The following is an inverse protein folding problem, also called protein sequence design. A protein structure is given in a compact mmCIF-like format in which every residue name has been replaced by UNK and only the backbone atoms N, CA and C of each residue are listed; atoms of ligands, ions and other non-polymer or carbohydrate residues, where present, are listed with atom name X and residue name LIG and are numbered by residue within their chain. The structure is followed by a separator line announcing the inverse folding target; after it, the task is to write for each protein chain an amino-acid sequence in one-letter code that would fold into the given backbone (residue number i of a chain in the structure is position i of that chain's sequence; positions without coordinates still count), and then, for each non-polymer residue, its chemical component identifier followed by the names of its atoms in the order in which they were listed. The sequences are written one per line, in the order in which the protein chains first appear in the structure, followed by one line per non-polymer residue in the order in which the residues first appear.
data_IF_826927197434
#
_entry.id   IF_826927197434
#
_cell.length_a   1.000
_cell.length_b   1.000
_cell.length_c   1.000
_cell.angle_alpha   90.00
_cell.angle_beta   90.00
_cell.angle_gamma   90.00
#
_symmetry.space_group_name_H-M   'P 1'
#
loop_
_entity.id
_entity.type
_entity.pdbx_description
1 polymer ?
#
# COMPACT_ATOMS: atom_id res chain seq x y z
N UNK A 1 47.02 21.46 -19.87
CA UNK A 1 46.38 21.17 -18.77
C UNK A 1 44.86 20.49 -18.61
N UNK A 2 44.66 19.77 -19.03
CA UNK A 2 43.49 18.72 -19.66
C UNK A 2 42.81 18.42 -18.40
N UNK A 3 41.69 19.52 -18.48
CA UNK A 3 40.33 19.01 -17.63
C UNK A 3 39.96 17.99 -17.84
N UNK A 4 40.15 16.73 -16.62
CA UNK A 4 39.18 15.12 -16.91
C UNK A 4 37.77 16.18 -16.39
N UNK A 5 36.48 16.52 -16.51
CA UNK A 5 35.21 16.27 -16.32
C UNK A 5 35.26 15.14 -15.39
N UNK A 6 35.07 14.21 -14.29
CA UNK A 6 34.72 12.98 -14.29
C UNK A 6 33.01 13.20 -14.14
N UNK A 7 32.19 12.69 -14.76
CA UNK A 7 31.10 13.08 -15.32
C UNK A 7 30.74 11.53 -14.07
N UNK A 8 30.62 12.09 -12.85
CA UNK A 8 30.02 11.51 -11.89
C UNK A 8 28.44 11.01 -12.18
N UNK A 9 28.17 9.91 -13.07
CA UNK A 9 26.64 9.47 -13.25
C UNK A 9 26.33 9.04 -11.50
N UNK A 10 25.46 10.14 -11.61
CA UNK A 10 24.40 9.82 -9.84
C UNK A 10 23.19 8.86 -10.23
N UNK A 11 24.39 6.96 -10.73
CA UNK A 11 23.30 6.02 -10.50
C UNK A 11 23.09 5.41 -9.03
N UNK A 12 23.80 6.30 -8.21
CA UNK A 12 23.39 5.13 -6.61
C UNK A 12 21.90 5.36 -5.95
N UNK A 13 21.37 6.20 -6.52
CA UNK A 13 19.90 6.77 -6.25
C UNK A 13 18.61 6.04 -7.17
N UNK A 14 19.20 5.08 -8.15
CA UNK A 14 18.17 4.40 -8.63
C UNK A 14 18.43 3.33 -9.15
N UNK A 15 17.13 2.55 -8.24
CA UNK A 15 17.07 1.03 -9.23
C UNK A 15 16.04 0.83 -9.97
N UNK A 16 17.18 -0.14 -10.86
CA UNK A 16 16.08 -1.13 -12.24
C UNK A 16 16.44 -2.61 -12.02
N UNK A 17 14.66 -2.83 -12.24
CA UNK A 17 14.41 -4.00 -12.04
C UNK A 17 13.45 -4.80 -12.97
N UNK A 18 13.05 -5.86 -13.30
CA UNK A 18 11.69 -6.56 -13.98
C UNK A 18 10.83 -7.06 -12.77
N UNK A 19 9.77 -6.46 -12.66
CA UNK A 19 8.58 -7.03 -12.10
C UNK A 19 7.37 -7.78 -12.70
N UNK A 20 6.82 -9.03 -12.34
CA UNK A 20 5.82 -10.03 -12.56
C UNK A 20 5.37 -10.26 -11.52
N UNK A 21 3.74 -10.15 -11.34
CA UNK A 21 2.37 -10.08 -10.78
C UNK A 21 1.72 -11.28 -11.40
N UNK A 22 1.36 -12.24 -10.83
CA UNK A 22 0.85 -13.52 -11.23
C UNK A 22 -0.17 -13.66 -10.84
N UNK A 23 -1.26 -14.49 -10.91
CA UNK A 23 -2.42 -14.35 -10.79
C UNK A 23 -3.49 -16.14 -11.19
N UNK A 24 -3.35 -17.13 -10.87
CA UNK A 24 -3.60 -18.25 -10.96
C UNK A 24 -4.94 -18.25 -10.86
N UNK A 25 -6.19 -18.33 -12.04
CA UNK A 25 -7.48 -18.00 -11.86
C UNK A 25 -7.87 -19.82 -11.93
N UNK A 26 -8.79 -20.50 -11.05
CA UNK A 26 -9.42 -21.53 -11.00
C UNK A 26 -10.33 -21.29 -11.93
N UNK A 27 -11.19 -22.71 -12.34
CA UNK A 27 -12.43 -22.92 -13.32
C UNK A 27 -13.29 -22.28 -12.57
N UNK A 28 -13.87 -21.62 -13.37
CA UNK A 28 -15.55 -21.16 -13.15
C UNK A 28 -16.66 -22.09 -13.80
N UNK A 29 -16.43 -22.60 -14.81
CA UNK A 29 -17.51 -23.60 -14.92
C UNK A 29 -18.55 -23.04 -15.77
N UNK A 30 -18.55 -22.72 -17.04
CA UNK A 30 -19.41 -22.07 -17.61
C UNK A 30 -20.38 -20.53 -16.68
N UNK A 31 -19.36 -19.64 -15.74
CA UNK A 31 -20.20 -19.02 -15.19
C UNK A 31 -19.11 -17.92 -15.52
N UNK A 32 -19.77 -16.86 -15.66
CA UNK A 32 -19.31 -15.16 -16.04
C UNK A 32 -17.91 -14.90 -15.07
N UNK A 33 -17.22 -14.90 -15.68
CA UNK A 33 -15.45 -14.64 -14.63
C UNK A 33 -15.46 -13.01 -15.06
N UNK A 34 -15.10 -12.24 -13.96
CA UNK A 34 -14.60 -11.22 -14.03
C UNK A 34 -13.69 -10.76 -13.12
N UNK A 35 -12.38 -10.41 -13.40
CA UNK A 35 -11.26 -10.01 -12.40
C UNK A 35 -10.61 -8.76 -12.89
N UNK A 36 -10.15 -7.97 -11.82
CA UNK A 36 -9.14 -6.80 -11.92
C UNK A 36 -8.05 -6.60 -11.30
N UNK A 37 -6.94 -5.95 -11.87
CA UNK A 37 -5.44 -6.31 -11.35
C UNK A 37 -5.18 -5.29 -11.40
N UNK A 38 -4.07 -4.18 -10.49
CA UNK A 38 -3.43 -3.03 -10.38
C UNK A 38 -2.61 -3.06 -11.67
N UNK A 39 -2.99 -2.23 -12.03
CA UNK A 39 -1.80 -2.14 -13.06
C UNK A 39 -0.90 -0.39 -13.09
N UNK A 40 0.68 -0.49 -12.98
CA UNK A 40 1.47 -0.17 -12.39
C UNK A 40 1.61 1.55 -13.84
N UNK A 41 1.62 2.84 -13.17
CA UNK A 41 2.32 4.01 -13.94
C UNK A 41 3.60 4.74 -13.71
N UNK A 42 3.81 5.28 -14.94
CA UNK A 42 5.13 6.13 -14.67
C UNK A 42 4.91 7.46 -13.97
N UNK A 43 5.68 7.99 -13.55
CA UNK A 43 5.59 9.50 -12.75
C UNK A 43 6.77 9.95 -12.67
N UNK A 44 7.13 10.72 -11.60
CA UNK A 44 8.04 11.72 -11.93
C UNK A 44 9.32 10.80 -11.04
N UNK A 45 8.79 9.83 -9.84
CA UNK A 45 9.68 8.94 -9.44
C UNK A 45 10.07 7.41 -9.78
N UNK A 46 9.09 6.83 -10.88
CA UNK A 46 9.38 5.90 -11.26
C UNK A 46 9.06 5.42 -12.55
N UNK A 47 9.44 5.37 -13.30
CA UNK A 47 9.14 4.61 -14.82
C UNK A 47 9.51 3.00 -15.12
N UNK A 48 7.69 3.40 -15.87
CA UNK A 48 7.39 1.82 -16.41
C UNK A 48 7.12 1.47 -17.44
N UNK A 49 8.27 0.28 -17.88
CA UNK A 49 8.72 -0.08 -19.33
C UNK A 49 7.93 -1.37 -19.54
N UNK A 50 8.08 -1.78 -20.81
CA UNK A 50 8.18 -2.97 -20.98
C UNK A 50 7.23 -3.86 -20.65
N UNK A 51 5.42 -3.32 -20.66
CA UNK A 51 4.70 -3.96 -20.03
C UNK A 51 4.07 -4.56 -21.04
N UNK A 52 3.84 -6.11 -20.10
CA UNK A 52 3.33 -7.53 -21.29
C UNK A 52 2.92 -8.19 -20.21
N UNK A 53 1.29 -8.26 -20.79
CA UNK A 53 0.21 -9.03 -20.28
C UNK A 53 -0.11 -10.10 -20.50
N UNK A 54 -0.08 -11.41 -19.97
CA UNK A 54 -0.47 -12.97 -20.67
C UNK A 54 -1.49 -12.67 -20.19
N UNK A 55 -2.88 -12.83 -21.27
CA UNK A 55 -4.09 -12.80 -20.16
C UNK A 55 -4.76 -14.26 -20.05
N UNK A 56 -3.83 -15.47 -20.53
CA UNK A 56 -4.20 -16.69 -20.92
C UNK A 56 -5.65 -16.78 -21.49
N UNK A 57 -6.68 -17.52 -21.22
CA UNK A 57 -7.74 -17.61 -21.75
C UNK A 57 -9.07 -16.50 -21.50
N UNK A 58 -8.59 -15.52 -21.07
CA UNK A 58 -9.82 -14.40 -21.04
C UNK A 58 -8.89 -13.06 -21.90
N UNK A 59 -10.33 -12.53 -22.25
CA UNK A 59 -10.13 -11.34 -22.88
C UNK A 59 -10.08 -9.97 -21.45
N UNK A 60 -9.36 -8.97 -22.38
CA UNK A 60 -8.95 -7.89 -21.38
C UNK A 60 -8.61 -6.57 -21.94
N UNK A 61 -9.10 -5.73 -20.74
CA UNK A 61 -8.74 -4.26 -21.33
C UNK A 61 -8.37 -3.11 -20.53
N UNK A 62 -7.58 -2.13 -20.76
CA UNK A 62 -6.95 -1.32 -19.57
C UNK A 62 -7.75 -0.53 -19.64
N UNK A 63 -8.16 -0.25 -18.12
CA UNK A 63 -9.12 0.89 -17.85
C UNK A 63 -8.57 2.17 -16.92
N UNK A 64 -9.30 2.86 -16.41
CA UNK A 64 -8.85 4.34 -15.90
C UNK A 64 -9.77 4.51 -14.77
N UNK A 65 -9.15 4.55 -13.23
CA UNK A 65 -9.81 4.14 -12.18
C UNK A 65 -10.45 6.12 -12.23
N UNK A 66 -11.49 6.63 -11.67
CA UNK A 66 -11.90 7.86 -12.30
C UNK A 66 -11.47 9.01 -11.21
N UNK A 67 -11.13 8.45 -9.44
CA UNK A 67 -11.10 9.10 -8.93
C UNK A 67 -9.66 9.37 -8.33
N UNK A 68 -8.97 9.04 -8.92
CA UNK A 68 -7.33 8.43 -8.07
C UNK A 68 -6.31 8.74 -9.28
N UNK A 69 -7.31 8.58 -11.01
CA UNK A 69 -6.45 8.77 -11.66
C UNK A 69 -5.59 7.43 -11.92
N UNK A 70 -5.95 6.34 -11.13
CA UNK A 70 -4.95 4.92 -11.33
C UNK A 70 -5.39 4.19 -12.83
N UNK A 71 -4.77 3.39 -13.10
CA UNK A 71 -4.92 2.50 -14.07
C UNK A 71 -5.28 0.87 -13.10
N UNK A 72 -5.94 0.36 -14.32
CA UNK A 72 -6.20 -1.31 -13.67
C UNK A 72 -6.47 -2.21 -14.92
N UNK A 73 -6.12 -3.98 -15.06
CA UNK A 73 -6.58 -4.45 -16.08
C UNK A 73 -7.68 -5.32 -15.70
N UNK A 74 -8.97 -5.04 -16.48
CA UNK A 74 -9.99 -5.67 -16.46
C UNK A 74 -10.09 -6.98 -16.73
N UNK A 75 -10.23 -8.59 -16.72
CA UNK A 75 -10.09 -9.63 -17.60
C UNK A 75 -11.80 -10.19 -17.69
N UNK A 76 -12.24 -10.58 -18.21
CA UNK A 76 -13.33 -11.03 -18.49
C UNK A 76 -13.99 -12.45 -19.30
N UNK A 77 -14.57 -13.16 -19.06
CA UNK A 77 -15.29 -14.24 -19.89
C UNK A 77 -16.23 -15.11 -19.32
N UNK A 78 -17.41 -14.46 -20.49
CA UNK A 78 -18.87 -14.42 -20.43
C UNK A 78 -19.13 -16.05 -20.21
N UNK A 79 -18.44 -16.94 -21.03
CA UNK A 79 -18.61 -18.55 -21.32
C UNK A 79 -18.14 -19.28 -19.93
N UNK A 80 -17.09 -18.51 -18.95
CA UNK A 80 -16.50 -19.38 -17.85
C UNK A 80 -15.06 -19.58 -18.45
N UNK A 81 -14.10 -19.70 -17.50
CA UNK A 81 -12.95 -21.05 -17.29
C UNK A 81 -13.25 -22.55 -17.51
N UNK A 82 -12.98 -23.23 -18.03
CA UNK A 82 -13.22 -25.14 -17.85
C UNK A 82 -11.76 -25.05 -17.44
N UNK A 83 -10.54 -24.90 -17.47
CA UNK A 83 -9.20 -25.29 -16.78
C UNK A 83 -8.91 -23.68 -16.11
N UNK A 84 -7.94 -24.15 -15.11
CA UNK A 84 -6.92 -23.73 -14.51
C UNK A 84 -6.07 -22.89 -15.65
N UNK A 85 -6.17 -21.27 -15.07
CA UNK A 85 -5.73 -20.26 -16.50
C UNK A 85 -4.52 -19.38 -15.31
N UNK A 86 -3.41 -19.07 -15.59
CA UNK A 86 -2.80 -17.92 -15.56
C UNK A 86 -2.64 -16.77 -15.88
N UNK A 87 -2.75 -15.54 -15.39
CA UNK A 87 -2.79 -14.45 -15.63
C UNK A 87 -1.66 -13.73 -15.37
N UNK A 88 -0.80 -12.83 -16.07
CA UNK A 88 0.72 -12.95 -15.66
C UNK A 88 0.90 -11.02 -16.40
N UNK A 89 1.55 -10.08 -15.42
CA UNK A 89 1.42 -8.55 -15.67
C UNK A 89 3.34 -8.70 -15.27
N UNK A 90 3.90 -8.19 -16.49
CA UNK A 90 5.00 -8.05 -16.62
C UNK A 90 5.80 -6.45 -17.04
N UNK A 91 6.58 -6.06 -15.97
CA UNK A 91 7.14 -4.68 -16.72
C UNK A 91 8.30 -4.55 -15.88
N UNK A 92 9.10 -3.33 -16.54
CA UNK A 92 10.29 -3.31 -16.10
C UNK A 92 9.99 -1.62 -15.50
N UNK A 93 10.62 -1.32 -14.15
CA UNK A 93 10.79 -0.37 -12.88
C UNK A 93 12.20 -0.16 -13.50
N UNK A 94 12.08 1.47 -13.38
CA UNK A 94 12.98 2.61 -12.71
C UNK A 94 12.95 3.30 -11.81
N UNK A 95 13.04 2.58 -10.28
CA UNK A 95 13.02 3.21 -9.15
C UNK A 95 13.73 4.32 -8.62
N UNK A 96 13.73 6.00 -8.73
CA UNK A 96 14.32 6.54 -7.55
C UNK A 96 14.31 6.73 -6.55
N UNK A 97 15.11 6.85 -5.55
CA UNK A 97 15.25 7.10 -4.05
C UNK A 97 15.22 9.15 -4.40
N UNK A 98 14.28 9.96 -3.83
CA UNK A 98 13.30 10.74 -3.71
C UNK A 98 13.27 11.23 -2.05
N UNK A 99 13.66 12.73 -2.07
CA UNK A 99 12.84 13.64 -0.96
C UNK A 99 11.81 14.23 -1.38
N UNK A 100 11.39 15.58 -1.69
CA UNK A 100 9.89 16.10 -2.21
C UNK A 100 9.85 16.21 -3.70
N UNK A 101 8.78 16.14 -4.17
CA UNK A 101 8.46 15.86 -5.81
C UNK A 101 7.04 16.91 -5.80
N UNK A 102 7.14 17.35 -6.81
CA UNK A 102 6.08 18.21 -7.29
C UNK A 102 5.91 17.48 -8.55
N UNK A 103 4.72 16.94 -8.48
CA UNK A 103 3.68 15.82 -9.37
C UNK A 103 3.02 17.02 -10.21
N UNK A 104 3.17 16.99 -11.83
CA UNK A 104 2.52 18.06 -12.78
C UNK A 104 1.13 17.73 -12.63
N UNK A 105 0.82 16.78 -12.64
CA UNK A 105 -0.90 16.44 -12.59
C UNK A 105 -1.45 16.21 -10.99
N UNK A 106 -0.85 16.16 -9.92
CA UNK A 106 -2.07 16.14 -8.71
C UNK A 106 -2.11 17.50 -8.06
N UNK A 107 -3.40 17.68 -8.23
CA UNK A 107 -3.76 18.87 -7.32
C UNK A 107 -3.85 18.81 -5.67
N UNK A 108 -2.95 19.04 -5.03
CA UNK A 108 -3.44 18.82 -3.55
C UNK A 108 -4.92 18.95 -2.69
N UNK A 109 -5.40 19.69 -3.24
CA UNK A 109 -6.96 19.71 -2.46
C UNK A 109 -7.41 18.20 -2.86
N UNK A 110 -7.55 18.02 -3.55
CA UNK A 110 -8.35 16.35 -4.29
C UNK A 110 -8.11 15.64 -2.85
N UNK A 111 -6.88 15.84 -1.69
CA UNK A 111 -6.42 14.67 -0.87
C UNK A 111 -6.38 15.06 0.30
N UNK A 112 -7.74 16.23 0.92
CA UNK A 112 -8.01 16.68 2.17
C UNK A 112 -9.33 15.95 2.50
N UNK A 113 -10.18 15.52 1.80
CA UNK A 113 -11.06 14.47 1.98
C UNK A 113 -11.11 13.34 2.66
N UNK A 114 -12.29 13.09 3.99
CA UNK A 114 -12.27 11.94 4.09
C UNK A 114 -12.54 10.41 3.01
N UNK A 115 -11.58 9.56 3.91
CA UNK A 115 -12.33 8.44 2.93
C UNK A 115 -13.19 7.35 3.74
N UNK A 116 -13.67 6.26 3.58
CA UNK A 116 -14.78 5.09 4.64
C UNK A 116 -13.96 4.90 5.74
N UNK A 117 -12.58 4.71 5.73
CA UNK A 117 -12.14 4.26 7.07
C UNK A 117 -10.82 5.00 7.40
N UNK A 118 -10.95 6.28 6.66
CA UNK A 118 -10.08 7.85 7.45
C UNK A 118 -11.03 8.81 7.38
N UNK A 119 -11.55 8.72 8.29
CA UNK A 119 -12.35 10.20 8.56
C UNK A 119 -11.94 10.56 8.89
N UNK A 120 -12.08 12.50 8.70
CA UNK A 120 -11.51 13.59 9.78
C UNK A 120 -12.20 14.33 10.49
N UNK A 121 -11.56 15.06 11.56
CA UNK A 121 -12.32 16.07 12.14
C UNK A 121 -12.14 15.05 13.37
N UNK A 122 -13.80 15.48 13.88
CA UNK A 122 -13.86 14.21 15.31
C UNK A 122 -13.42 14.25 16.20
N UNK A 123 -13.02 12.99 16.73
CA UNK A 123 -11.57 12.09 17.56
C UNK A 123 -10.44 12.96 17.04
N UNK A 124 -10.18 13.19 16.11
CA UNK A 124 -8.89 13.87 15.60
C UNK A 124 -8.87 14.94 16.02
N UNK A 125 -9.41 16.26 16.27
CA UNK A 125 -9.49 17.41 16.80
C UNK A 125 -9.05 17.20 18.37
N UNK A 126 -9.52 16.41 19.11
CA UNK A 126 -9.46 16.18 20.15
C UNK A 126 -7.92 15.62 20.40
N UNK A 127 -7.53 14.64 19.45
CA UNK A 127 -6.05 14.25 19.90
C UNK A 127 -5.03 15.29 19.24
N UNK A 128 -4.99 15.81 18.38
CA UNK A 128 -4.69 16.98 17.56
C UNK A 128 -4.51 18.18 18.96
N UNK A 129 -5.23 18.89 19.48
CA UNK A 129 -5.37 19.65 20.42
C UNK A 129 -4.42 18.98 21.62
N UNK A 130 -4.77 18.01 22.22
CA UNK A 130 -4.14 17.23 23.57
C UNK A 130 -3.05 16.99 23.30
N UNK A 131 -2.33 17.14 22.11
CA UNK A 131 -0.83 16.93 21.94
C UNK A 131 -0.20 18.03 21.63
N UNK A 132 -0.77 19.50 21.34
CA UNK A 132 -0.34 20.26 20.72
C UNK A 132 0.08 19.69 19.40
N UNK A 133 -0.78 19.27 18.38
CA UNK A 133 0.27 19.02 16.56
C UNK A 133 -0.52 20.05 16.02
N UNK A 134 0.22 20.59 15.37
CA UNK A 134 -0.14 21.83 13.93
C UNK A 134 0.32 21.59 12.64
N UNK A 135 -0.45 21.80 11.80
CA UNK A 135 0.08 21.87 10.42
C UNK A 135 1.74 22.76 9.85
N UNK A 136 2.16 23.27 11.30
CA UNK A 136 3.55 23.87 10.66
C UNK A 136 4.24 22.89 11.13
N UNK A 137 4.09 22.04 12.34
CA UNK A 137 4.99 20.72 12.60
C UNK A 137 4.40 19.18 12.47
N UNK A 138 4.91 18.91 10.95
CA UNK A 138 4.33 17.62 10.61
C UNK A 138 5.21 16.75 10.82
N UNK A 139 6.35 17.08 11.39
CA UNK A 139 7.44 15.84 11.94
C UNK A 139 6.91 15.82 13.25
N UNK A 140 6.21 16.23 14.07
CA UNK A 140 5.62 16.31 15.74
C UNK A 140 4.55 14.95 15.37
N UNK A 141 3.74 15.79 13.89
CA UNK A 141 2.26 14.69 13.77
C UNK A 141 3.32 12.57 13.31
N UNK A 142 4.28 12.50 12.61
CA UNK A 142 4.93 11.75 12.54
C UNK A 142 5.40 10.74 13.54
N UNK A 143 6.21 11.59 14.73
CA UNK A 143 6.60 10.52 15.62
C UNK A 143 5.78 10.76 16.66
N UNK A 144 4.69 11.60 16.79
CA UNK A 144 3.04 10.85 17.59
C UNK A 144 2.84 9.51 17.13
N UNK A 145 2.21 9.68 15.92
CA UNK A 145 1.82 8.42 15.02
C UNK A 145 2.88 7.29 15.69
N UNK A 146 4.27 7.16 14.77
CA UNK A 146 5.36 6.30 15.12
C UNK A 146 5.45 6.10 16.44
N UNK A 147 5.25 6.97 17.86
CA UNK A 147 5.90 6.31 19.09
C UNK A 147 4.39 6.31 19.65
N UNK A 148 3.11 6.16 18.51
CA UNK A 148 1.78 6.05 19.49
C UNK A 148 1.62 4.27 19.05
N UNK A 149 2.00 3.83 17.64
CA UNK A 149 2.01 2.37 17.81
C UNK A 149 2.89 1.09 17.71
N UNK A 150 2.85 0.34 17.32
CA UNK A 150 3.75 -0.78 17.58
C UNK A 150 2.80 -1.91 15.90
N UNK A 151 4.20 -2.04 15.24
CA UNK A 151 4.16 -2.87 13.51
C UNK A 151 3.79 -4.23 14.16
N UNK A 152 2.50 -5.00 14.13
CA UNK A 152 2.75 -6.48 14.65
C UNK A 152 1.35 -6.72 13.50
N UNK A 153 1.57 -8.39 13.62
CA UNK A 153 0.46 -8.95 13.04
C UNK A 153 -0.04 -9.52 14.13
N UNK A 154 -1.92 -9.53 14.32
CA UNK A 154 -2.01 -10.42 15.19
C UNK A 154 -1.96 -12.11 14.51
N UNK A 155 -1.20 -13.21 15.60
CA UNK A 155 -1.21 -14.30 14.88
C UNK A 155 -2.88 -15.30 15.74
N UNK A 156 -2.55 -15.96 15.36
CA UNK A 156 -3.91 -17.02 16.14
C UNK A 156 -2.67 -17.74 17.28
N UNK A 157 -3.57 -18.15 18.00
CA UNK A 157 -3.26 -18.72 19.14
C UNK A 157 -2.26 -20.11 19.19
N UNK A 158 -2.78 -20.89 18.12
CA UNK A 158 -2.60 -22.04 17.67
C UNK A 158 -1.20 -22.18 16.80
N UNK A 159 -0.78 -20.97 16.79
CA UNK A 159 0.93 -20.88 16.04
C UNK A 159 1.70 -20.95 17.32
N UNK A 160 2.29 -22.41 17.11
CA UNK A 160 3.94 -22.89 18.24
C UNK A 160 4.81 -21.84 17.69
N UNK A 161 4.79 -21.88 16.65
CA UNK A 161 6.38 -20.51 16.25
C UNK A 161 6.06 -19.31 16.29
N UNK A 162 5.32 -19.12 17.44
CA UNK A 162 4.52 -17.62 17.73
C UNK A 162 5.48 -16.64 18.80
N UNK A 163 6.83 -16.04 18.33
CA UNK A 163 7.15 -15.23 19.04
C UNK A 163 7.13 -13.85 18.03
N UNK A 164 6.96 -13.06 19.39
CA UNK A 164 6.09 -11.73 18.70
C UNK A 164 6.84 -10.72 19.88
N UNK A 165 7.73 -10.25 19.55
CA UNK A 165 8.80 -9.06 20.18
C UNK A 165 7.94 -7.97 20.64
N UNK A 166 6.95 -7.87 20.09
CA UNK A 166 5.87 -6.40 20.58
C UNK A 166 4.88 -7.13 22.10
N UNK A 167 4.64 -8.89 22.12
CA UNK A 167 4.35 -9.03 23.22
C UNK A 167 5.11 -9.11 24.37
N UNK A 168 4.21 -8.36 25.57
CA UNK A 168 4.68 -8.23 26.97
C UNK A 168 5.04 -9.16 27.58
N UNK A 169 5.47 -9.89 28.77
CA UNK A 169 5.21 -10.89 29.81
C UNK A 169 3.76 -10.80 30.32
N UNK A 170 3.19 -9.90 30.56
CA UNK A 170 1.83 -9.63 31.35
C UNK A 170 0.76 -10.64 29.70
N UNK A 171 1.49 -10.56 28.56
CA UNK A 171 0.27 -10.95 27.61
C UNK A 171 -0.52 -10.07 27.11
N UNK A 172 0.04 -8.23 27.01
CA UNK A 172 0.04 -7.32 26.26
C UNK A 172 0.54 -6.93 25.00
N UNK A 173 -0.54 -6.13 24.14
CA UNK A 173 0.36 -5.89 22.84
C UNK A 173 0.33 -4.65 22.65
N UNK A 174 1.46 -3.72 22.46
CA UNK A 174 2.18 -2.78 21.72
C UNK A 174 2.05 -1.67 23.04
N UNK A 175 2.04 -0.62 22.99
CA UNK A 175 2.32 0.71 23.93
C UNK A 175 0.86 0.82 24.70
N UNK A 176 0.11 0.54 24.07
CA UNK A 176 -1.03 0.96 24.79
C UNK A 176 -1.65 -0.14 26.04
N UNK A 177 -0.74 -1.22 25.70
CA UNK A 177 -0.94 -2.43 26.36
C UNK A 177 -2.06 -3.34 26.46
N UNK A 178 -2.51 -3.38 25.09
CA UNK A 178 -4.22 -3.93 24.66
C UNK A 178 -3.80 -5.45 24.85
N UNK A 179 -4.68 -5.97 25.40
CA UNK A 179 -4.59 -8.04 25.36
C UNK A 179 -4.59 -8.12 23.96
N UNK A 180 -3.70 -8.99 23.99
CA UNK A 180 -2.77 -9.47 22.64
C UNK A 180 -4.26 -10.22 22.07
N UNK A 181 -5.22 -11.31 23.14
CA UNK A 181 -6.51 -12.24 22.50
C UNK A 181 -7.33 -11.21 22.10
N UNK A 182 -7.45 -10.32 22.79
CA UNK A 182 -8.47 -9.02 22.49
C UNK A 182 -8.27 -9.28 20.49
N UNK A 183 -6.90 -8.57 20.00
CA UNK A 183 -6.62 -7.95 19.22
C UNK A 183 -6.56 -8.97 17.87
N UNK A 184 -6.40 -10.05 17.89
CA UNK A 184 -6.92 -11.40 17.65
C UNK A 184 -8.12 -11.99 17.53
N UNK A 185 -8.96 -12.26 18.37
CA UNK A 185 -10.79 -12.14 18.57
C UNK A 185 -10.83 -11.23 18.18
N UNK A 186 -10.55 -10.00 17.54
CA UNK A 186 -11.34 -8.57 16.41
C UNK A 186 -10.61 -9.23 15.14
N UNK A 187 -9.41 -9.72 14.98
CA UNK A 187 -9.25 -9.88 13.50
C UNK A 187 -9.79 -11.37 13.13
N UNK A 188 -10.16 -12.07 13.64
CA UNK A 188 -10.66 -13.85 13.49
C UNK A 188 -12.04 -13.02 12.98
N UNK A 189 -12.80 -11.89 14.03
CA UNK A 189 -14.10 -12.02 13.80
C UNK A 189 -14.41 -10.64 12.62
N UNK A 190 -13.31 -10.28 12.16
CA UNK A 190 -13.82 -9.49 10.97
C UNK A 190 -13.65 -9.75 9.63
N UNK A 191 -12.99 -10.96 9.98
CA UNK A 191 -12.85 -12.04 9.01
C UNK A 191 -14.25 -12.72 8.57
N UNK A 192 -14.95 -12.89 9.49
CA UNK A 192 -15.98 -13.47 9.60
C UNK A 192 -17.51 -12.44 8.72
N UNK A 193 -17.32 -11.39 9.53
CA UNK A 193 -17.90 -10.25 9.36
C UNK A 193 -18.18 -8.97 8.25
N UNK A 194 -16.54 -9.04 7.93
CA UNK A 194 -16.22 -8.33 6.65
C UNK A 194 -16.21 -6.82 7.55
N UNK A 195 -15.88 -6.84 9.17
CA UNK A 195 -15.69 -5.75 9.58
C UNK A 195 -14.02 -4.86 9.52
N UNK A 196 -14.29 -3.43 8.58
CA UNK A 196 -13.23 -2.64 8.66
C UNK A 196 -12.43 -1.95 9.92
N UNK A 197 -13.14 -2.91 11.22
CA UNK A 197 -12.29 -2.26 12.50
C UNK A 197 -11.75 -3.38 12.99
N UNK A 198 -10.17 -3.75 12.03
CA UNK A 198 -9.83 -4.40 12.69
C UNK A 198 -8.04 -3.88 12.12
N UNK A 199 -7.28 -5.22 12.00
CA UNK A 199 -5.47 -5.02 11.37
C UNK A 199 -5.52 -4.67 10.36
N UNK A 200 -4.68 -3.88 9.62
CA UNK A 200 -4.06 -3.96 8.47
C UNK A 200 -5.01 -3.77 7.32
N UNK A 201 -6.70 -3.07 7.93
CA UNK A 201 -7.32 -2.66 6.77
C UNK A 201 -7.60 -1.14 6.92
N UNK A 202 -6.58 -0.61 7.44
CA UNK A 202 -6.68 0.77 7.00
C UNK A 202 -7.82 2.11 8.07
N UNK A 203 -7.95 1.22 9.22
CA UNK A 203 -9.06 2.00 9.69
C UNK A 203 -8.33 2.42 10.83
N UNK A 204 -8.18 4.04 10.74
CA UNK A 204 -7.88 5.54 11.13
C UNK A 204 -8.44 5.21 12.30
N UNK A 205 -9.49 4.75 13.06
CA UNK A 205 -10.19 4.88 14.40
C UNK A 205 -9.81 3.33 14.96
N UNK A 206 -9.24 2.41 14.30
CA UNK A 206 -9.00 1.01 14.79
C UNK A 206 -7.51 1.78 15.28
N UNK A 207 -6.48 2.02 14.58
CA UNK A 207 -5.21 2.53 14.79
C UNK A 207 -4.96 3.71 15.54
N UNK A 208 -5.75 4.17 16.02
CA UNK A 208 -6.57 5.11 17.18
C UNK A 208 -6.37 4.66 18.61
N UNK A 209 -7.14 3.93 18.27
CA UNK A 209 -7.74 2.57 19.84
C UNK A 209 -7.23 1.95 20.18
N UNK A 210 -6.46 1.14 19.12
CA UNK A 210 -5.20 -0.10 19.38
C UNK A 210 -4.28 0.11 19.74
N UNK A 211 -3.45 0.87 18.71
CA UNK A 211 -1.96 0.96 18.65
C UNK A 211 -1.48 0.00 18.11
N UNK A 212 -1.71 -0.97 16.90
CA UNK A 212 -1.13 -2.20 16.40
C UNK A 212 -1.45 -2.27 15.43
N UNK A 213 -0.88 -2.38 14.43
CA UNK A 213 -1.16 -2.52 13.22
C UNK A 213 0.26 -2.43 11.86
N UNK A 214 -0.45 -2.39 10.66
CA UNK A 214 0.65 -2.49 10.02
C UNK A 214 1.02 -1.62 8.74
N UNK A 215 1.62 -1.70 7.99
CA UNK A 215 1.76 -0.11 6.99
C UNK A 215 0.62 0.46 6.65
N UNK A 216 -0.26 -0.24 6.22
CA UNK A 216 -1.68 0.75 6.23
C UNK A 216 -2.39 1.13 7.32
N UNK A 217 -2.28 0.82 8.38
CA UNK A 217 -2.82 1.18 9.29
C UNK A 217 -2.13 2.87 9.98
N UNK A 218 -0.47 2.82 10.27
CA UNK A 218 0.09 3.67 10.56
C UNK A 218 -0.49 4.66 9.26
N UNK A 219 -0.15 4.71 8.19
CA UNK A 219 -0.30 5.78 7.30
C UNK A 219 -1.72 6.63 7.15
N UNK A 220 -2.73 4.75 7.20
CA UNK A 220 -4.37 5.94 7.68
C UNK A 220 -4.48 6.82 9.17
N UNK A 221 -3.53 6.57 10.02
CA UNK A 221 -3.69 7.15 11.02
C UNK A 221 -3.38 8.37 10.84
N UNK A 222 -1.97 8.73 10.44
CA UNK A 222 -1.66 10.16 9.48
C UNK A 222 -2.33 10.80 8.94
N UNK A 223 -2.97 10.11 7.77
CA UNK A 223 -3.96 10.69 7.26
C UNK A 223 -4.78 11.41 7.89
N UNK A 224 -5.71 10.51 8.69
CA UNK A 224 -6.92 11.46 9.24
C UNK A 224 -6.25 12.87 10.17
N UNK A 225 -5.23 12.39 11.36
CA UNK A 225 -4.69 13.74 11.31
C UNK A 225 -3.85 14.64 10.99
N UNK A 226 -3.57 14.31 9.46
CA UNK A 226 -2.73 15.38 8.94
C UNK A 226 -3.55 16.45 8.08
N UNK A 227 -5.02 15.10 7.30
CA UNK A 227 -6.28 16.02 6.66
C UNK A 227 -7.14 16.61 7.62
N UNK A 228 -6.98 16.55 8.51
CA UNK A 228 -8.24 17.25 9.89
C UNK A 228 -7.21 18.57 10.42
N UNK A 229 -5.97 18.82 10.02
CA UNK A 229 -5.38 19.95 10.22
C UNK A 229 -5.11 20.66 8.64
N UNK A 230 -5.66 20.33 7.64
CA UNK A 230 -5.58 20.51 6.27
C UNK A 230 -4.33 20.72 5.99
N UNK A 231 -3.94 19.30 6.17
CA UNK A 231 -2.78 18.71 5.13
C UNK A 231 -3.37 18.09 4.12
N UNK A 232 -2.72 18.27 2.71
CA UNK A 232 -3.19 17.34 2.06
C UNK A 232 -2.14 16.23 1.99
N UNK A 233 -2.60 14.87 2.17
CA UNK A 233 -1.75 14.22 2.40
C UNK A 233 -2.26 12.85 1.47
N UNK A 234 -1.81 12.24 0.62
CA UNK A 234 -1.75 10.84 -0.33
C UNK A 234 -1.70 9.69 0.28
N UNK A 235 -1.77 8.45 -0.05
CA UNK A 235 -1.57 7.06 0.34
C UNK A 235 -1.50 6.47 -1.23
N UNK A 236 -0.23 5.51 -0.87
CA UNK A 236 0.52 4.77 -1.88
C UNK A 236 0.50 3.61 -1.54
N UNK A 237 0.30 2.62 -2.51
CA UNK A 237 0.31 1.04 -2.52
C UNK A 237 1.13 0.62 -3.42
N UNK A 238 1.91 -0.20 -2.97
CA UNK A 238 2.94 -0.74 -3.69
C UNK A 238 3.63 -1.97 -3.17
N UNK A 239 4.98 -2.54 -3.71
CA UNK A 239 5.80 -3.61 -3.12
C UNK A 239 6.46 -3.41 -2.88
N UNK A 240 7.34 -3.62 -1.40
CA UNK A 240 9.10 -3.95 -1.55
C UNK A 240 9.57 -4.59 -2.06
N UNK A 241 10.53 -4.09 -3.09
CA UNK A 241 11.64 -5.20 -3.34
C UNK A 241 13.27 -5.17 -2.77
N UNK A 242 12.64 -6.53 -2.21
CA UNK A 242 13.80 -7.16 -1.42
C UNK A 242 15.59 -6.48 -1.77
N UNK A 243 16.01 -6.77 -0.86
CA UNK A 243 17.51 -6.75 -1.31
C UNK A 243 18.33 -7.46 -2.24
N UNK A 244 19.07 -7.59 -3.19
CA UNK A 244 19.64 -8.56 -4.18
C UNK A 244 19.29 -8.41 -5.33
N UNK A 245 19.91 -9.39 -6.61
CA UNK A 245 19.37 -9.41 -8.06
C UNK A 245 18.30 -9.53 -8.62
N UNK A 246 17.73 -10.64 -7.78
CA UNK A 246 16.41 -11.60 -7.63
C UNK A 246 15.80 -11.80 -6.64
N UNK A 247 14.43 -12.08 -6.61
CA UNK A 247 13.82 -13.10 -5.66
C UNK A 247 12.11 -12.90 -5.56
N UNK A 248 11.46 -13.62 -4.39
CA UNK A 248 10.05 -13.25 -4.24
C UNK A 248 9.98 -11.93 -3.83
N UNK A 249 9.00 -11.63 -4.13
CA UNK A 249 8.26 -10.43 -2.94
C UNK A 249 6.97 -11.27 -2.31
N UNK A 250 7.23 -11.12 -0.87
CA UNK A 250 6.35 -11.37 0.33
C UNK A 250 4.94 -10.66 0.69
N UNK A 251 4.93 -10.18 0.22
CA UNK A 251 3.82 -8.91 0.68
C UNK A 251 3.62 -7.68 -0.04
N UNK A 252 2.67 -6.73 0.05
CA UNK A 252 2.00 -5.67 -0.31
C UNK A 252 2.94 -4.54 1.00
N UNK A 253 3.28 -3.43 0.68
CA UNK A 253 3.54 -2.29 1.06
C UNK A 253 2.81 -0.68 1.13
N UNK A 254 2.76 -0.24 2.13
CA UNK A 254 1.87 1.06 1.93
C UNK A 254 2.73 1.88 2.55
N UNK A 255 2.68 3.40 2.04
CA UNK A 255 3.20 4.49 2.61
C UNK A 255 2.64 5.66 2.21
N UNK A 256 2.68 7.12 2.76
CA UNK A 256 2.02 8.35 2.49
C UNK A 256 3.18 9.21 2.08
N UNK A 257 2.59 10.45 1.45
CA UNK A 257 3.30 11.33 1.00
C UNK A 257 2.36 12.56 1.88
N UNK A 258 2.65 13.85 2.56
CA UNK A 258 2.15 14.87 2.33
C UNK A 258 2.78 16.14 1.69
N UNK A 259 1.56 17.42 1.47
CA UNK A 259 2.07 18.29 0.95
C UNK A 259 2.17 19.83 1.25
N UNK A 260 3.53 20.45 0.70
CA UNK A 260 3.80 21.48 1.33
C UNK A 260 3.80 22.74 0.03
N UNK A 261 3.40 24.12 0.29
CA UNK A 261 2.67 24.72 -0.17
C UNK A 261 4.27 25.48 -1.13
N UNK A 262 4.07 25.16 -2.35
CA UNK A 262 5.64 26.12 -2.75
C UNK A 262 6.85 24.88 -3.08
N UNK A 263 7.17 23.82 -2.32
CA UNK A 263 7.38 22.60 -2.10
C UNK A 263 7.22 21.45 -2.71
N UNK A 264 6.08 21.17 -2.59
CA UNK A 264 5.58 19.83 -3.17
C UNK A 264 5.19 18.74 -2.54
N UNK A 265 5.30 17.39 -2.53
CA UNK A 265 4.76 16.64 -1.72
C UNK A 265 6.30 15.81 -0.73
N UNK A 266 6.26 15.57 0.04
CA UNK A 266 7.33 14.56 0.86
C UNK A 266 6.83 13.57 1.94
N UNK A 267 7.24 12.50 1.03
CA UNK A 267 6.95 10.98 1.83
C UNK A 267 7.59 10.69 2.90
N UNK A 268 6.34 9.95 3.31
CA UNK A 268 6.82 9.57 5.02
C UNK A 268 6.29 7.96 4.80
N UNK A 269 7.23 7.15 5.24
CA UNK A 269 6.99 5.56 5.70
C UNK A 269 7.53 5.33 7.47
N UNK A 270 6.28 5.61 8.03
CA UNK A 270 6.69 5.37 9.60
C UNK A 270 6.42 4.20 9.70
N UNK A 271 5.77 3.07 9.31
CA UNK A 271 5.77 1.51 9.22
C UNK A 271 7.67 0.77 9.05
N UNK A 272 8.25 1.63 8.16
CA UNK A 272 9.48 1.35 8.13
C UNK A 272 10.17 1.99 9.10
N UNK A 273 9.76 3.03 9.60
CA UNK A 273 10.64 3.97 10.76
C UNK A 273 10.62 3.23 12.07
N UNK A 274 9.28 2.32 12.26
CA UNK A 274 9.18 1.82 13.23
C UNK A 274 9.84 0.05 13.28
N UNK A 275 10.02 -0.25 11.88
CA UNK A 275 10.91 -1.27 12.03
C UNK A 275 12.33 -1.40 12.23
N UNK A 276 12.81 -0.04 11.86
CA UNK A 276 14.43 0.44 12.69
C UNK A 276 14.67 1.81 12.73
N UNK A 277 14.21 1.99 13.64
CA UNK A 277 14.24 3.07 14.65
C UNK A 277 15.53 3.83 14.24
N UNK A 278 16.84 3.63 14.26
CA UNK A 278 18.23 4.25 13.60
C UNK A 278 17.65 5.73 12.16
N UNK A 279 16.73 4.80 11.62
CA UNK A 279 16.47 4.99 10.30
C UNK A 279 15.44 6.00 10.28
N UNK A 280 14.78 6.43 11.18
CA UNK A 280 13.57 7.61 11.97
C UNK A 280 13.49 8.49 11.20
N UNK A 281 14.84 9.43 11.16
CA UNK A 281 14.85 10.43 10.45
C UNK A 281 14.57 10.40 9.07
N UNK A 282 15.15 9.24 8.53
CA UNK A 282 15.50 8.93 7.35
C UNK A 282 14.08 8.77 6.22
N UNK A 283 13.20 8.11 7.09
CA UNK A 283 11.82 7.66 6.34
C UNK A 283 10.58 9.32 6.99
N UNK A 284 11.17 10.24 7.07
CA UNK A 284 10.56 11.05 7.42
C UNK A 284 10.97 12.05 6.28
N UNK A 285 10.48 12.24 5.10
CA UNK A 285 10.63 13.07 4.02
C UNK A 285 11.61 12.22 3.08
N UNK A 286 11.74 11.35 3.16
CA UNK A 286 12.52 10.23 1.96
C UNK A 286 11.76 9.15 1.76
N UNK A 287 11.81 8.73 0.25
CA UNK A 287 11.95 7.46 -0.29
C UNK A 287 12.64 6.94 -0.64
N UNK A 288 12.70 5.13 -0.58
CA UNK A 288 13.76 4.32 -0.98
C UNK A 288 13.37 4.12 -2.37
N UNK A 289 14.42 3.56 -3.21
CA UNK A 289 14.03 3.19 -4.26
C UNK A 289 13.89 1.82 -4.58
N UNK A 290 13.82 0.99 -3.05
CA UNK A 290 13.47 -0.41 -2.98
C UNK A 290 12.02 -0.66 -3.01
N UNK A 291 11.32 -0.36 -4.04
CA UNK A 291 9.82 -0.37 -4.41
C UNK A 291 9.39 -0.29 -5.95
N UNK A 292 8.00 -0.87 -5.98
CA UNK A 292 7.59 -0.25 -6.93
C UNK A 292 5.93 0.16 -6.33
N UNK A 293 5.34 1.17 -7.63
CA UNK A 293 3.98 1.97 -6.93
C UNK A 293 3.13 1.20 -7.58
N UNK A 294 1.93 0.76 -7.83
CA UNK A 294 0.97 0.73 -7.80
C UNK A 294 -0.46 1.14 -8.12
N UNK A 295 -0.36 1.34 -7.01
CA UNK A 295 -2.01 2.12 -7.27
C UNK A 295 -1.74 3.43 -6.16
N UNK A 296 -2.14 4.50 -6.01
CA UNK A 296 -2.73 5.97 -5.36
C UNK A 296 -4.15 6.47 -4.94
N UNK A 297 -4.25 6.15 -3.69
CA UNK A 297 -5.57 6.70 -3.36
C UNK A 297 -5.98 5.51 -2.37
N UNK A 298 -7.56 5.81 -1.51
CA UNK A 298 -8.39 4.55 -1.41
C UNK A 298 -9.58 4.86 -1.37
N UNK A 299 -10.18 3.91 -1.43
CA UNK A 299 -11.73 3.80 -1.68
C UNK A 299 -12.46 3.74 -3.51
N UNK A 300 -11.61 3.06 -4.00
CA UNK A 300 -12.02 3.37 -5.29
C UNK A 300 -12.83 2.79 -5.87
N UNK A 301 -13.32 3.57 -7.17
CA UNK A 301 -14.54 3.15 -7.65
C UNK A 301 -14.14 2.88 -9.13
N UNK A 302 -14.31 1.05 -8.94
CA UNK A 302 -13.88 0.16 -9.91
C UNK A 302 -15.50 -0.16 -10.69
N UNK A 303 -15.44 0.07 -12.06
CA UNK A 303 -16.11 -0.01 -13.27
C UNK A 303 -16.19 -1.64 -12.96
N UNK A 304 -17.71 -1.60 -13.21
CA UNK A 304 -18.23 -3.33 -13.20
C UNK A 304 -18.12 -4.12 -12.34
N UNK A 305 -17.42 -3.37 -11.00
CA UNK A 305 -17.33 -4.00 -9.42
C UNK A 305 -18.85 -3.89 -8.61
N UNK A 306 -19.16 -4.83 -8.32
CA UNK A 306 -20.25 -5.24 -7.98
C UNK A 306 -20.88 -4.65 -6.50
N UNK A 307 -19.20 -4.89 -5.90
CA UNK A 307 -19.12 -4.80 -4.48
C UNK A 307 -18.93 -3.76 -3.63
N UNK A 308 -19.38 -2.07 -4.36
CA UNK A 308 -19.11 -1.38 -3.83
C UNK A 308 -17.33 -0.61 -3.89
N UNK A 309 -17.22 0.33 -3.37
CA UNK A 309 -16.04 1.05 -3.02
C UNK A 309 -14.87 0.05 -2.57
N UNK A 310 -13.44 0.23 -3.40
CA UNK A 310 -12.82 -0.92 -2.69
C UNK A 310 -11.41 -0.27 -1.56
N UNK A 311 -11.61 -0.28 -0.61
CA UNK A 311 -10.53 0.38 0.29
C UNK A 311 -9.28 0.01 0.14
N UNK A 312 -8.67 -0.73 -0.26
CA UNK A 312 -7.46 -1.50 -0.84
C UNK A 312 -7.60 -1.82 -1.69
N UNK A 313 -6.55 -1.91 -3.12
CA UNK A 313 -6.88 -2.36 -4.60
C UNK A 313 -5.12 -2.59 -4.68
N UNK A 314 -4.65 -3.59 -4.15
CA UNK A 314 -3.15 -4.15 -4.28
C UNK A 314 -3.02 -5.95 -4.99
N UNK A 315 -4.39 -6.39 -4.15
CA UNK A 315 -4.72 -7.68 -4.60
C UNK A 315 -5.22 -7.48 -5.60
N UNK A 316 -5.81 -8.54 -6.12
CA UNK A 316 -6.78 -8.99 -6.93
C UNK A 316 -7.98 -8.84 -6.60
N UNK A 317 -8.93 -8.11 -7.59
CA UNK A 317 -10.66 -8.54 -6.92
C UNK A 317 -11.04 -9.57 -8.29
N UNK A 318 -12.12 -10.20 -8.27
CA UNK A 318 -12.84 -11.54 -9.02
C UNK A 318 -14.03 -11.62 -8.54
N UNK A 319 -14.93 -11.38 -9.54
CA UNK A 319 -16.63 -11.85 -9.17
C UNK A 319 -16.41 -12.94 -10.25
N UNK A 320 -17.56 -14.27 -9.86
CA UNK A 320 -18.69 -14.77 -10.71
C UNK A 320 -19.89 -14.97 -10.56
N UNK A 321 -20.49 -14.51 -11.70
CA UNK A 321 -21.63 -14.11 -11.82
C UNK A 321 -22.66 -13.06 -10.55
N UNK A 322 -21.74 -12.43 -11.18
CA UNK A 322 -21.97 -10.62 -10.46
C UNK A 322 -21.56 -11.18 -8.67
N UNK A 323 -21.01 -11.65 -8.44
CA UNK A 323 -20.47 -12.39 -6.92
C UNK A 323 -18.98 -12.01 -6.33
N UNK A 324 -18.70 -11.91 -5.78
CA UNK A 324 -17.43 -11.52 -5.02
C UNK A 324 -17.05 -12.86 -4.97
N UNK A 325 -15.60 -13.17 -5.39
CA UNK A 325 -14.95 -14.90 -5.51
C UNK A 325 -13.85 -14.63 -5.09
N UNK A 326 -13.29 -15.26 -4.23
CA UNK A 326 -11.56 -15.41 -4.15
C UNK A 326 -11.18 -17.14 -4.63
N UNK A 327 -11.49 -17.56 -5.86
CA UNK A 327 -11.49 -18.62 -6.09
C UNK A 327 -10.28 -18.65 -7.26
N UNK A 328 -9.17 -17.31 -6.88
CA UNK A 328 -7.48 -17.55 -7.73
C UNK A 328 -6.94 -17.50 -6.24
N UNK A 329 -5.85 -18.12 -6.64
CA UNK A 329 -4.44 -18.14 -5.57
C UNK A 329 -4.07 -16.83 -5.52
N UNK A 330 -4.10 -15.76 -4.74
CA UNK A 330 -3.64 -14.52 -4.67
C UNK A 330 -2.35 -14.30 -4.12
N UNK A 331 -1.44 -15.90 -4.02
CA UNK A 331 -0.24 -15.98 -3.72
C UNK A 331 0.55 -16.42 -4.16
N UNK A 332 0.36 -16.77 -6.23
CA UNK A 332 1.72 -16.57 -6.47
C UNK A 332 2.70 -15.85 -6.80
N UNK A 333 4.13 -15.95 -6.76
CA UNK A 333 5.25 -15.64 -6.17
C UNK A 333 5.34 -14.15 -7.01
N UNK A 334 4.92 -12.58 -6.79
CA UNK A 334 5.37 -12.21 -7.05
C UNK A 334 7.14 -11.58 -7.48
N UNK A 335 7.60 -11.54 -8.44
CA UNK A 335 9.04 -12.24 -8.71
C UNK A 335 9.47 -10.82 -8.81
N UNK A 336 10.76 -10.42 -8.85
CA UNK A 336 11.64 -9.34 -9.13
C UNK A 336 12.95 -10.28 -10.12
N UNK A 337 13.72 -9.77 -10.99
CA UNK A 337 14.82 -9.80 -11.60
C UNK A 337 15.52 -8.06 -11.58
N UNK A 338 16.30 -7.73 -11.27
CA UNK A 338 17.56 -7.17 -11.71
C UNK A 338 18.26 -6.94 -12.95
N UNK A 339 17.53 -5.85 -13.92
CA UNK A 339 17.76 -5.39 -15.34
C UNK A 339 19.59 -5.05 -15.16
N UNK A 340 20.30 -5.78 -15.50
CA UNK A 340 21.72 -5.17 -15.99
C UNK A 340 21.07 -4.45 -17.15
N UNK A 341 21.94 -2.82 -16.62
CA UNK A 341 22.24 -1.85 -17.66
C UNK A 341 23.11 -2.36 -18.70
N UNK A 342 23.31 -2.89 -19.84
CA UNK A 342 24.33 -3.34 -21.09
C UNK A 342 24.60 -1.87 -21.20
#
# INVERSE_FOLDING_TARGET
MLFLLINCSNNENIRTFSFSYEVEVEPSMDKKLELWIPYPQSNEVQSITNIIVESGNLDYEIKNELVHGNKYLYFYKNSGLKEKTLVKLKFDVERREHQNVVYENVNPENYLSSYSTVPTGSIFNNIIKNNSLTKDDVKKTYEFVLNGMHYGKPKSKDNEYYNDPWLTKDGKYGIRKVNRDMVVAMYENAIKTKSNFTFGNGNSLYACNIGVGNCTDYHSYFMSLGRTMEIPVRFHMGFPIPNGSEGRVGGYHCWADYYVEEEGWYPVDISEADKDKEKSEYYFGNACKNRVEMMVGRDFAIEGYDQGLVNLFIYPLMEIDDKESNNFSPFKPKNFVGVQKI
#
